data_IF_094098494688
#
_entry.id   IF_094098494688
#
_cell.length_a   1.000
_cell.length_b   1.000
_cell.length_c   1.000
_cell.angle_alpha   90.00
_cell.angle_beta   90.00
_cell.angle_gamma   90.00
#
_symmetry.space_group_name_H-M   'P 1'
#
loop_
_entity.id
_entity.type
_entity.pdbx_description
1 polymer ?
#
# COMPACT_ATOMS: atom_id res chain seq x y z
N UNK A 1 -9.90 8.55 3.97
CA UNK A 1 -8.42 7.70 3.83
C UNK A 1 -8.76 6.26 4.34
N UNK A 2 -8.92 6.73 5.53
CA UNK A 2 -9.06 5.19 6.41
C UNK A 2 -9.68 4.40 6.43
N UNK A 3 -10.84 4.09 5.89
CA UNK A 3 -11.69 3.32 5.49
C UNK A 3 -11.16 2.41 4.50
N UNK A 4 -10.88 2.98 3.11
CA UNK A 4 -10.39 2.56 1.97
C UNK A 4 -8.96 1.83 2.32
N UNK A 5 -7.85 2.77 3.13
CA UNK A 5 -6.87 1.90 3.29
C UNK A 5 -6.88 0.47 5.08
N UNK A 6 -7.94 0.95 5.82
CA UNK A 6 -8.31 -0.44 6.57
C UNK A 6 -8.57 -1.60 5.19
N UNK A 7 -9.66 -1.32 4.54
CA UNK A 7 -10.13 -2.54 3.63
C UNK A 7 -9.22 -3.07 2.94
N UNK A 8 -8.26 -2.09 2.17
CA UNK A 8 -7.21 -2.65 1.17
C UNK A 8 -6.11 -3.35 2.02
N UNK A 9 -6.15 -3.58 3.54
CA UNK A 9 -4.96 -3.94 4.83
C UNK A 9 -5.40 -5.32 4.68
N UNK A 10 -7.03 -5.66 4.80
CA UNK A 10 -7.98 -6.67 4.71
C UNK A 10 -7.65 -7.45 3.88
N UNK A 11 -8.06 -7.05 2.75
CA UNK A 11 -7.82 -7.62 1.54
C UNK A 11 -6.36 -8.22 1.13
N UNK A 12 -5.17 -7.61 1.34
CA UNK A 12 -4.02 -8.06 1.20
C UNK A 12 -3.88 -8.96 2.65
N UNK A 13 -4.46 -8.86 3.94
CA UNK A 13 -4.44 -9.81 5.01
C UNK A 13 -4.98 -11.13 4.32
N UNK A 14 -5.96 -11.50 3.99
CA UNK A 14 -6.76 -12.44 3.00
C UNK A 14 -6.13 -12.96 1.79
N UNK A 15 -5.18 -12.05 0.94
CA UNK A 15 -4.29 -12.96 0.22
C UNK A 15 -3.70 -13.82 0.62
N UNK A 16 -2.53 -13.43 1.72
CA UNK A 16 -1.98 -13.47 2.27
C UNK A 16 -1.99 -15.03 3.34
N UNK A 17 -3.07 -15.09 4.24
CA UNK A 17 -3.40 -16.02 5.40
C UNK A 17 -4.51 -16.62 5.16
N UNK A 18 -4.87 -16.70 3.97
CA UNK A 18 -6.10 -17.60 3.30
C UNK A 18 -5.86 -18.68 3.27
N UNK A 19 -6.20 -20.04 3.57
CA UNK A 19 -5.87 -21.10 3.36
C UNK A 19 -4.06 -21.51 2.87
N UNK A 20 -3.28 -21.08 3.54
CA UNK A 20 -2.05 -20.86 3.69
C UNK A 20 -1.13 -20.09 2.39
N UNK A 21 -1.88 -18.95 2.05
CA UNK A 21 -1.36 -18.13 0.75
C UNK A 21 -2.22 -18.65 -0.60
N UNK A 22 -3.11 -19.56 -0.46
CA UNK A 22 -3.50 -20.33 -1.89
C UNK A 22 -5.28 -19.95 -1.66
N UNK A 23 -5.84 -18.60 -1.75
CA UNK A 23 -6.84 -18.58 -2.05
C UNK A 23 -7.83 -19.42 -3.14
N UNK A 24 -8.76 -19.93 -2.91
CA UNK A 24 -9.33 -20.73 -4.18
C UNK A 24 -9.77 -19.71 -5.42
N UNK A 25 -9.95 -19.98 -6.63
CA UNK A 25 -10.15 -18.82 -7.62
C UNK A 25 -11.49 -18.09 -7.64
N UNK A 26 -12.32 -18.47 -7.29
CA UNK A 26 -13.75 -17.59 -6.87
C UNK A 26 -13.67 -16.87 -5.79
N UNK A 27 -12.80 -16.92 -5.19
CA UNK A 27 -12.55 -15.37 -3.75
C UNK A 27 -11.29 -14.75 -4.65
N UNK A 28 -10.59 -14.96 -5.10
CA UNK A 28 -9.67 -14.29 -5.72
C UNK A 28 -10.31 -12.97 -7.11
N UNK A 29 -11.04 -13.36 -7.56
CA UNK A 29 -11.45 -12.25 -8.76
C UNK A 29 -12.40 -10.90 -7.64
N UNK A 30 -13.13 -10.98 -7.07
CA UNK A 30 -13.56 -10.04 -6.22
C UNK A 30 -12.64 -9.58 -5.48
N UNK A 31 -11.40 -10.64 -4.69
CA UNK A 31 -10.89 -9.43 -3.98
C UNK A 31 -9.70 -9.09 -4.66
N UNK A 32 -9.56 -8.74 -5.71
CA UNK A 32 -8.76 -8.47 -6.54
C UNK A 32 -8.82 -7.15 -7.03
N UNK A 33 -10.74 -7.12 -7.51
CA UNK A 33 -11.44 -5.70 -7.78
C UNK A 33 -11.83 -5.36 -6.01
N UNK A 34 -11.91 -5.32 -5.22
CA UNK A 34 -11.86 -4.75 -3.76
C UNK A 34 -10.62 -3.90 -3.46
N UNK A 35 -9.26 -4.77 -4.03
CA UNK A 35 -8.08 -4.17 -3.86
C UNK A 35 -8.00 -3.27 -5.15
N UNK A 36 -8.07 -3.18 -6.35
CA UNK A 36 -7.80 -2.09 -7.22
C UNK A 36 -8.69 -0.75 -6.30
N UNK A 37 -10.02 -1.19 -6.32
CA UNK A 37 -11.53 -0.48 -5.85
C UNK A 37 -10.39 0.56 -4.68
N UNK A 38 -10.84 0.03 -3.90
CA UNK A 38 -9.57 0.68 -2.54
C UNK A 38 -7.89 1.40 -2.43
N UNK A 39 -7.36 0.81 -3.65
CA UNK A 39 -5.87 1.53 -4.11
C UNK A 39 -6.22 2.41 -4.10
N UNK A 40 -7.14 3.16 -4.70
CA UNK A 40 -7.40 4.58 -4.90
C UNK A 40 -7.19 5.38 -3.45
N UNK A 41 -6.69 5.32 -2.30
CA UNK A 41 -6.33 5.69 -1.36
C UNK A 41 -5.25 6.57 -1.89
N UNK A 42 -4.37 5.65 -2.70
CA UNK A 42 -2.84 6.24 -2.91
C UNK A 42 -3.63 7.74 -3.46
N UNK A 43 -4.34 8.20 -4.31
CA UNK A 43 -4.28 9.29 -4.64
C UNK A 43 -4.97 10.34 -3.92
N UNK A 44 -5.71 10.22 -2.73
CA UNK A 44 -6.33 10.63 -2.12
C UNK A 44 -5.30 11.46 -0.80
N UNK A 45 -3.77 10.97 -0.82
CA UNK A 45 -2.81 11.33 -0.62
C UNK A 45 -2.25 12.98 -1.43
N UNK A 46 -2.19 12.70 -2.63
CA UNK A 46 -1.92 14.39 -3.11
C UNK A 46 -3.21 14.86 -2.83
N UNK A 47 -4.27 14.89 -2.44
CA UNK A 47 -5.70 15.85 -2.03
C UNK A 47 -4.93 16.69 -0.84
N UNK A 48 -4.85 15.44 0.35
CA UNK A 48 -4.54 15.73 1.47
C UNK A 48 -3.51 16.57 1.68
N UNK A 49 -2.48 16.37 0.65
CA UNK A 49 -1.04 17.19 1.13
C UNK A 49 -1.33 18.91 0.54
N UNK A 50 -1.72 18.54 -0.90
CA UNK A 50 -2.37 20.33 -0.83
C UNK A 50 -3.17 21.06 -0.19
N UNK A 51 -4.38 20.00 0.49
CA UNK A 51 -5.13 21.40 1.51
C UNK A 51 -4.46 21.63 3.15
N UNK A 52 -3.17 20.88 3.36
CA UNK A 52 -2.81 20.95 4.20
C UNK A 52 -1.66 22.10 3.92
N UNK A 53 -1.22 22.16 2.93
CA UNK A 53 0.40 23.62 2.57
C UNK A 53 -0.33 24.73 2.09
N UNK A 54 0.57 25.29 1.94
CA UNK A 54 0.43 26.73 1.37
C UNK A 54 0.26 26.66 -0.42
N UNK A 55 -0.93 26.95 -0.75
CA UNK A 55 -1.38 26.93 -1.89
C UNK A 55 -0.37 27.38 -3.49
N UNK A 56 1.01 28.25 -2.57
CA UNK A 56 2.20 28.54 -3.50
C UNK A 56 3.30 27.63 -3.51
N UNK A 57 3.34 26.46 -2.73
CA UNK A 57 4.26 25.80 -2.75
C UNK A 57 3.82 24.38 -2.73
N UNK A 58 2.29 24.40 -3.03
CA UNK A 58 1.55 23.12 -3.60
C UNK A 58 2.24 21.92 -4.69
N UNK A 59 3.07 22.67 -5.28
CA UNK A 59 3.41 22.10 -6.40
C UNK A 59 4.87 20.80 -6.18
N UNK A 60 5.34 21.47 -4.81
CA UNK A 60 7.05 21.35 -4.62
C UNK A 60 6.53 20.20 -3.16
N UNK A 61 5.56 20.40 -2.52
CA UNK A 61 4.97 19.12 -1.03
C UNK A 61 4.31 17.64 -2.32
N UNK A 62 3.31 18.27 -3.14
CA UNK A 62 3.06 16.88 -3.87
C UNK A 62 4.25 16.12 -4.35
N UNK A 63 5.21 16.93 -5.10
CA UNK A 63 6.21 16.24 -5.59
C UNK A 63 7.41 15.82 -4.61
N UNK A 64 7.75 16.45 -3.56
CA UNK A 64 8.32 15.09 -2.53
C UNK A 64 7.74 14.03 -2.18
N UNK A 65 6.15 14.08 -2.14
CA UNK A 65 5.08 13.01 -1.51
C UNK A 65 5.60 11.99 -2.64
N UNK A 66 5.77 12.59 -3.98
CA UNK A 66 5.79 11.44 -5.16
C UNK A 66 7.00 10.92 -4.66
N UNK A 67 7.97 11.65 -4.57
CA UNK A 67 9.29 10.81 -4.55
C UNK A 67 9.06 9.83 -3.27
N UNK A 68 8.35 9.76 -2.34
CA UNK A 68 8.07 8.71 -1.41
C UNK A 68 7.51 7.17 -2.30
N UNK A 69 6.61 7.90 -3.07
CA UNK A 69 5.35 7.07 -3.95
C UNK A 69 7.02 5.76 -4.51
N UNK A 70 7.93 6.66 -5.57
CA UNK A 70 8.69 5.68 -6.43
C UNK A 70 9.89 5.35 -5.33
N UNK A 71 10.05 5.87 -4.40
CA UNK A 71 10.94 5.11 -2.89
C UNK A 71 10.28 3.85 -2.77
N UNK A 72 9.19 3.79 -2.48
CA UNK A 72 8.60 2.31 -2.20
C UNK A 72 8.46 1.22 -3.43
N UNK A 73 8.09 1.85 -4.60
CA UNK A 73 8.17 0.86 -5.63
C UNK A 73 9.91 0.65 -6.38
N UNK A 74 11.08 1.00 -5.52
CA UNK A 74 12.27 0.67 -6.11
C UNK A 74 12.67 -0.48 -4.83
N UNK A 75 12.49 0.39 -3.49
CA UNK A 75 12.53 -1.05 -2.18
C UNK A 75 11.85 -2.19 -2.61
N UNK A 76 10.56 -2.21 -2.63
CA UNK A 76 9.77 -3.30 -2.60
C UNK A 76 10.55 -4.54 -3.56
N UNK A 77 10.58 -4.06 -4.42
CA UNK A 77 10.60 -5.38 -5.28
C UNK A 77 11.96 -5.65 -5.59
N UNK A 78 12.86 -4.71 -4.73
CA UNK A 78 14.53 -5.21 -5.00
C UNK A 78 14.84 -5.99 -3.46
N UNK A 79 13.87 -5.67 -2.61
CA UNK A 79 13.75 -6.16 -1.13
C UNK A 79 13.56 -7.69 -1.58
N UNK A 80 11.67 -8.27 -2.21
CA UNK A 80 11.76 -9.73 -2.59
C UNK A 80 12.61 -10.11 -3.72
N UNK A 81 13.26 -9.51 -4.67
CA UNK A 81 14.35 -10.15 -5.80
C UNK A 81 15.28 -10.82 -4.96
N UNK A 82 15.70 -9.32 -3.98
CA UNK A 82 16.85 -10.67 -2.94
C UNK A 82 16.67 -11.86 -1.77
N UNK A 83 15.27 -11.70 -1.75
CA UNK A 83 14.81 -13.01 -1.26
C UNK A 83 14.64 -14.05 -2.00
N UNK A 84 14.00 -13.81 -3.72
CA UNK A 84 13.98 -15.10 -4.33
C UNK A 84 15.45 -15.51 -4.80
N UNK A 85 16.49 -14.66 -5.25
CA UNK A 85 18.00 -15.11 -5.07
C UNK A 85 18.57 -16.11 -4.48
N UNK A 86 18.22 -15.77 -2.63
CA UNK A 86 18.42 -16.58 -1.93
C UNK A 86 17.79 -18.14 -1.53
N UNK A 87 16.66 -18.28 -1.98
CA UNK A 87 15.99 -19.27 -2.22
C UNK A 87 16.38 -20.44 -3.09
N UNK A 88 17.78 -20.90 -2.82
CA UNK A 88 18.29 -21.42 -4.03
C UNK A 88 18.05 -23.43 -4.16
N UNK A 89 17.37 -24.02 -3.10
CA UNK A 89 17.28 -25.35 -3.83
C UNK A 89 16.06 -26.46 -2.92
N UNK A 90 15.13 -25.35 -2.33
CA UNK A 90 14.53 -26.73 -1.68
C UNK A 90 13.01 -26.59 -0.99
N UNK A 91 12.27 -25.09 -1.29
CA UNK A 91 10.94 -24.73 -0.55
C UNK A 91 9.82 -25.38 -1.90
N UNK A 92 8.77 -25.81 -1.65
CA UNK A 92 7.71 -26.28 -2.44
C UNK A 92 7.16 -24.26 -2.70
N UNK A 93 7.28 -24.28 -4.23
CA UNK A 93 7.38 -22.87 -4.79
C UNK A 93 6.02 -21.81 -4.23
N UNK A 94 4.57 -22.65 -3.49
CA UNK A 94 3.60 -21.90 -3.41
C UNK A 94 4.03 -21.63 -1.80
N UNK A 95 5.08 -21.67 -0.93
CA UNK A 95 5.76 -21.35 0.21
C UNK A 95 6.69 -20.24 -0.21
N UNK A 96 7.50 -19.85 -1.44
CA UNK A 96 8.60 -18.87 -1.61
C UNK A 96 7.25 -17.93 -2.13
N UNK A 97 6.77 -17.89 -2.42
CA UNK A 97 5.67 -16.74 -3.38
C UNK A 97 4.89 -16.44 -1.77
N UNK A 98 4.45 -17.23 -1.14
CA UNK A 98 3.76 -16.59 0.27
C UNK A 98 4.27 -15.71 0.92
N UNK A 99 5.41 -16.47 1.15
CA UNK A 99 6.62 -15.65 1.73
C UNK A 99 7.08 -14.41 1.21
N UNK A 100 6.83 -13.73 0.12
CA UNK A 100 7.48 -12.79 -1.19
C UNK A 100 6.49 -11.91 -0.42
N UNK A 101 4.90 -12.30 -0.66
CA UNK A 101 3.92 -11.76 -0.47
C UNK A 101 3.87 -10.87 0.85
N UNK A 102 4.34 -11.34 2.02
CA UNK A 102 4.59 -11.17 3.50
C UNK A 102 5.14 -9.08 3.25
N UNK A 103 5.64 -9.34 2.53
CA UNK A 103 6.63 -7.75 2.25
C UNK A 103 6.00 -6.87 2.22
N UNK A 104 5.17 -6.43 0.92
CA UNK A 104 4.18 -5.96 0.47
C UNK A 104 2.70 -5.65 1.60
N UNK A 105 2.39 -6.87 2.52
CA UNK A 105 2.00 -7.12 3.24
C UNK A 105 2.34 -6.24 4.55
N UNK A 106 3.81 -6.17 4.71
CA UNK A 106 3.74 -5.52 6.52
C UNK A 106 4.23 -3.78 5.51
N UNK A 107 4.52 -3.68 4.48
CA UNK A 107 4.26 -1.95 4.04
C UNK A 107 2.79 -1.56 4.13
N UNK A 108 1.98 -2.57 3.79
CA UNK A 108 0.27 -2.30 3.88
C UNK A 108 0.45 -1.78 5.39
N UNK A 109 0.67 -2.87 6.20
CA UNK A 109 0.30 -2.50 7.60
C UNK A 109 1.29 -1.19 7.78
N UNK A 110 2.20 -0.88 7.90
CA UNK A 110 2.83 0.00 8.20
C UNK A 110 2.18 1.53 7.69
N UNK A 111 2.14 1.42 6.26
CA UNK A 111 1.42 2.49 5.63
C UNK A 111 0.10 2.58 6.68
N UNK A 112 -0.85 1.62 6.91
CA UNK A 112 -2.03 1.64 7.48
C UNK A 112 -2.29 2.71 8.87
N UNK A 113 -0.73 2.22 9.70
CA UNK A 113 -0.82 2.90 10.95
C UNK A 113 -0.42 4.27 10.88
N UNK A 114 0.37 4.48 9.59
CA UNK A 114 0.84 6.15 9.08
C UNK A 114 -0.51 6.90 8.81
N UNK A 115 -1.47 6.32 8.12
CA UNK A 115 -2.88 7.07 8.16
C UNK A 115 -3.31 7.35 9.00
N UNK A 116 -3.35 7.03 10.25
CA UNK A 116 -4.01 7.29 11.76
C UNK A 116 -3.41 9.02 11.97
N UNK A 117 -2.44 9.20 11.33
CA UNK A 117 -1.82 10.57 11.67
C UNK A 117 -1.95 11.87 10.42
N UNK A 118 -2.16 11.26 9.48
CA UNK A 118 -3.00 11.61 8.49
C UNK A 118 -4.29 12.45 9.03
N UNK A 119 -4.09 14.17 9.10
CA UNK A 119 -5.47 14.85 9.58
C UNK A 119 -6.22 14.55 8.15
N UNK A 120 -7.55 14.73 8.42
CA UNK A 120 -8.98 14.81 7.77
C UNK A 120 -9.31 16.01 7.39
N UNK A 121 -9.18 16.24 5.80
CA UNK A 121 -9.64 17.38 5.86
C UNK A 121 -10.93 18.09 5.21
N UNK A 122 -11.64 16.99 4.85
CA UNK A 122 -12.81 16.93 4.43
C UNK A 122 -13.25 17.87 3.21
N UNK A 123 -12.44 17.70 3.02
CA UNK A 123 -11.88 18.44 1.35
C UNK A 123 -11.96 19.76 0.95
N UNK A 124 -11.83 20.03 2.33
CA UNK A 124 -11.28 21.72 2.34
C UNK A 124 -10.01 22.13 2.55
N UNK A 125 -9.46 23.13 2.12
CA UNK A 125 -8.27 23.77 2.65
C UNK A 125 -7.86 24.16 4.01
N UNK A 126 -7.22 23.60 4.83
CA UNK A 126 -7.40 23.98 5.74
C UNK A 126 -5.98 24.66 6.30
N UNK A 127 -5.29 25.36 5.66
CA UNK A 127 -4.02 26.38 5.40
C UNK A 127 -4.72 27.52 5.96
N UNK A 128 -3.39 27.75 7.12
CA UNK A 128 -3.89 29.15 7.73
C UNK A 128 -2.15 30.01 7.42
N UNK A 129 -2.38 31.02 7.24
CA UNK A 129 -1.65 31.98 6.66
C UNK A 129 -0.43 32.35 8.64
#
# INVERSE_FOLDING_TARGET
MLIFGFLYMVTWGILVFYNGGEPPQSILYPLLFIMGFCGSTYYLTFAVVKEVNNPQIAGITTAIVNTGGFLGAAILPALMGNYFDRVNSTPMLVNVYHNALLYPFIAILISTIFILFVKETAGRNIWKA
#
